data_IF_448099662329
#
_entry.id   IF_448099662329
#
_cell.length_a   1.000
_cell.length_b   1.000
_cell.length_c   1.000
_cell.angle_alpha   90.00
_cell.angle_beta   90.00
_cell.angle_gamma   90.00
#
_symmetry.space_group_name_H-M   'P 1'
#
loop_
_entity.id
_entity.type
_entity.pdbx_description
1 polymer ?
#
# COMPACT_ATOMS: atom_id res chain seq x y z
N UNK A 1 40.85 -23.34 -80.56
CA UNK A 1 41.43 -22.94 -79.25
C UNK A 1 40.17 -22.55 -78.60
N UNK A 2 39.62 -23.28 -77.43
CA UNK A 2 38.46 -22.97 -76.94
C UNK A 2 38.77 -23.07 -75.05
N UNK A 3 38.79 -21.95 -74.70
CA UNK A 3 38.83 -21.60 -73.16
C UNK A 3 37.87 -21.88 -72.56
N UNK A 4 38.66 -22.92 -71.80
CA UNK A 4 37.68 -23.77 -69.78
C UNK A 4 38.09 -22.02 -69.05
N UNK A 5 36.56 -21.42 -69.21
CA UNK A 5 35.91 -20.43 -68.32
C UNK A 5 34.53 -21.04 -67.63
N UNK A 6 34.38 -21.98 -66.80
CA UNK A 6 33.25 -22.35 -65.98
C UNK A 6 33.47 -23.16 -64.83
N UNK A 7 34.10 -22.76 -63.71
CA UNK A 7 34.49 -23.86 -62.54
C UNK A 7 34.96 -23.02 -61.16
N UNK A 8 34.85 -21.73 -61.37
CA UNK A 8 35.06 -20.81 -60.22
C UNK A 8 33.90 -19.83 -59.38
N UNK A 9 32.96 -19.82 -60.35
CA UNK A 9 31.49 -19.08 -59.63
C UNK A 9 30.85 -19.85 -58.30
N UNK A 10 30.64 -21.38 -58.74
CA UNK A 10 29.78 -21.54 -57.56
C UNK A 10 30.59 -21.60 -56.10
N UNK A 11 31.97 -21.64 -55.34
CA UNK A 11 32.01 -21.94 -54.51
C UNK A 11 32.72 -20.30 -53.47
N UNK A 12 32.26 -18.93 -53.79
CA UNK A 12 31.83 -17.88 -53.45
C UNK A 12 30.64 -17.96 -52.66
N UNK A 13 29.59 -18.90 -52.60
CA UNK A 13 28.05 -18.39 -52.44
C UNK A 13 27.71 -19.57 -50.96
N UNK A 14 28.77 -20.44 -50.82
CA UNK A 14 28.14 -21.30 -49.73
C UNK A 14 28.96 -20.74 -48.68
N UNK A 15 29.76 -19.78 -48.23
CA UNK A 15 30.49 -19.17 -46.98
C UNK A 15 29.66 -17.78 -46.11
N UNK A 16 28.76 -17.60 -46.70
CA UNK A 16 27.74 -15.99 -46.49
C UNK A 16 26.78 -16.61 -45.54
N UNK A 17 26.62 -18.23 -45.58
CA UNK A 17 25.46 -18.48 -44.83
C UNK A 17 25.80 -19.12 -43.66
N UNK A 18 27.06 -19.34 -42.95
CA UNK A 18 27.10 -19.80 -41.59
C UNK A 18 27.91 -18.72 -40.90
N UNK A 19 27.56 -17.09 -40.94
CA UNK A 19 27.89 -16.32 -40.01
C UNK A 19 26.63 -15.20 -39.52
N UNK A 20 25.47 -15.75 -39.76
CA UNK A 20 24.19 -15.23 -38.99
C UNK A 20 23.54 -16.25 -37.91
N UNK A 21 24.63 -17.15 -37.49
CA UNK A 21 23.59 -18.36 -36.31
C UNK A 21 24.78 -17.93 -35.17
N UNK A 22 25.39 -16.53 -34.92
CA UNK A 22 26.58 -16.62 -33.72
C UNK A 22 25.99 -15.03 -32.83
N UNK A 23 25.06 -15.14 -32.76
CA UNK A 23 24.23 -14.29 -31.76
C UNK A 23 22.77 -14.31 -30.72
N UNK A 24 22.90 -15.84 -30.61
CA UNK A 24 21.98 -16.27 -30.10
C UNK A 24 22.81 -16.99 -28.56
N UNK A 25 23.79 -16.72 -28.10
CA UNK A 25 23.89 -16.43 -26.19
C UNK A 25 23.86 -14.74 -25.87
N UNK A 26 23.04 -14.74 -25.70
CA UNK A 26 22.56 -13.99 -24.35
C UNK A 26 22.95 -14.61 -23.12
N UNK A 27 23.74 -14.83 -22.72
CA UNK A 27 24.22 -15.35 -21.43
C UNK A 27 23.12 -14.40 -20.85
N UNK A 28 22.17 -15.11 -19.71
CA UNK A 28 21.14 -14.90 -19.00
C UNK A 28 22.49 -14.32 -17.72
N UNK A 29 22.39 -13.31 -17.73
CA UNK A 29 23.21 -12.61 -16.76
C UNK A 29 22.47 -12.33 -15.92
N UNK A 30 22.53 -13.28 -14.56
CA UNK A 30 21.49 -12.99 -13.43
C UNK A 30 21.70 -12.11 -13.07
N UNK A 31 23.26 -11.33 -13.01
CA UNK A 31 22.70 -9.42 -12.70
C UNK A 31 22.12 -8.65 -13.15
N UNK A 32 21.99 -8.92 -14.35
CA UNK A 32 20.96 -7.32 -15.18
C UNK A 32 19.52 -7.81 -14.69
N UNK A 33 19.08 -6.86 -13.68
CA UNK A 33 17.53 -6.28 -13.70
C UNK A 33 16.61 -6.44 -14.76
N UNK A 34 15.91 -7.11 -15.00
CA UNK A 34 14.89 -6.88 -16.14
C UNK A 34 13.74 -6.31 -16.15
N UNK A 35 13.94 -5.06 -16.59
CA UNK A 35 12.34 -4.32 -16.32
C UNK A 35 11.65 -4.73 -17.73
N UNK A 36 11.75 -5.62 -18.28
CA UNK A 36 10.49 -6.37 -19.92
C UNK A 36 9.26 -6.80 -19.14
N UNK A 37 8.21 -6.48 -19.90
CA UNK A 37 6.97 -6.56 -19.90
C UNK A 37 6.09 -7.49 -21.01
N UNK A 38 5.58 -8.46 -21.02
CA UNK A 38 5.36 -9.24 -21.90
C UNK A 38 4.01 -9.16 -22.25
N UNK A 39 2.89 -9.55 -21.15
CA UNK A 39 1.69 -9.68 -20.39
C UNK A 39 1.49 -9.13 -19.37
N UNK A 40 -0.07 -9.62 -19.09
CA UNK A 40 -0.94 -9.62 -18.03
C UNK A 40 0.19 -9.54 -16.43
N UNK A 41 0.11 -8.53 -15.47
CA UNK A 41 0.97 -9.09 -14.44
C UNK A 41 0.56 -10.11 -13.59
N UNK A 42 1.23 -11.17 -13.02
CA UNK A 42 0.85 -12.19 -12.45
C UNK A 42 1.46 -12.33 -10.71
N UNK A 43 0.61 -12.55 -9.80
CA UNK A 43 1.10 -12.47 -8.51
C UNK A 43 1.51 -13.98 -8.18
N UNK A 44 2.57 -14.78 -7.76
CA UNK A 44 2.72 -15.66 -6.97
C UNK A 44 2.83 -16.34 -6.05
N UNK A 45 4.05 -15.31 -5.30
CA UNK A 45 3.95 -15.07 -3.91
C UNK A 45 3.75 -13.73 -3.20
N UNK A 46 3.77 -13.39 -1.95
CA UNK A 46 4.60 -12.11 -1.31
C UNK A 46 5.65 -12.92 -0.13
N UNK A 47 5.92 -12.31 0.38
CA UNK A 47 7.49 -12.62 1.19
C UNK A 47 7.48 -11.29 2.06
N UNK A 48 8.32 -10.97 3.08
CA UNK A 48 8.85 -9.98 3.38
C UNK A 48 10.04 -9.43 2.52
N UNK A 49 10.95 -8.49 2.69
CA UNK A 49 12.15 -8.33 2.02
C UNK A 49 13.50 -8.79 2.53
N UNK A 50 12.95 -8.99 4.05
CA UNK A 50 14.29 -9.50 4.93
C UNK A 50 14.24 -11.42 4.93
N UNK A 51 13.28 -12.35 4.33
CA UNK A 51 12.72 -13.33 4.10
C UNK A 51 12.22 -13.51 2.84
N UNK A 52 13.04 -13.58 1.95
CA UNK A 52 12.20 -14.13 0.64
C UNK A 52 11.42 -15.33 0.19
N UNK A 53 11.97 -16.39 1.21
CA UNK A 53 11.87 -17.40 0.62
C UNK A 53 10.51 -18.07 1.66
N UNK A 54 10.28 -17.34 2.37
CA UNK A 54 8.50 -17.79 3.49
C UNK A 54 7.57 -16.96 2.88
N UNK A 55 6.42 -17.43 2.66
CA UNK A 55 5.29 -16.86 2.03
C UNK A 55 4.58 -16.13 3.83
N UNK A 56 4.51 -14.81 2.68
CA UNK A 56 2.96 -13.94 4.03
C UNK A 56 1.73 -14.17 3.30
N UNK A 57 0.98 -14.25 3.91
CA UNK A 57 -0.41 -13.29 3.70
C UNK A 57 -1.24 -12.76 4.48
N UNK A 58 -0.32 -12.04 5.22
CA UNK A 58 -0.29 -10.47 5.97
C UNK A 58 0.50 -10.28 6.73
N UNK A 59 0.81 -8.47 6.52
CA UNK A 59 1.56 -7.96 7.44
C UNK A 59 1.16 -6.59 7.86
N UNK A 60 1.97 -5.97 9.08
CA UNK A 60 1.60 -4.82 9.62
C UNK A 60 2.05 -3.61 8.47
N UNK A 61 0.96 -2.21 8.80
CA UNK A 61 1.36 -0.97 7.88
C UNK A 61 2.79 -0.67 7.95
N UNK A 62 3.10 -0.12 7.09
CA UNK A 62 4.68 0.13 7.04
C UNK A 62 5.77 -0.84 6.70
N UNK A 63 5.38 -1.94 6.74
CA UNK A 63 6.08 -3.12 6.16
C UNK A 63 6.60 -2.98 4.99
N UNK A 64 7.74 -3.17 5.02
CA UNK A 64 8.22 -3.83 3.20
C UNK A 64 8.12 -5.14 2.82
N UNK A 65 6.92 -5.14 1.99
CA UNK A 65 7.14 -6.43 0.97
C UNK A 65 7.94 -7.01 0.22
N UNK A 66 8.13 -7.76 -0.56
CA UNK A 66 8.27 -8.47 -2.28
C UNK A 66 7.42 -8.97 -2.59
N UNK A 67 6.76 -8.36 -3.56
CA UNK A 67 5.98 -9.33 -4.27
C UNK A 67 6.56 -10.28 -5.71
N UNK A 68 6.32 -11.24 -5.38
CA UNK A 68 7.09 -11.82 -6.63
C UNK A 68 5.82 -12.34 -8.00
N UNK A 69 6.46 -12.77 -9.00
CA UNK A 69 5.27 -12.93 -10.25
C UNK A 69 6.04 -12.95 -11.30
N UNK A 70 5.52 -12.55 -12.32
CA UNK A 70 5.99 -12.06 -13.83
C UNK A 70 5.28 -11.04 -14.13
N UNK A 71 5.76 -10.27 -15.46
CA UNK A 71 5.59 -8.53 -15.82
C UNK A 71 5.11 -7.71 -14.70
N UNK A 72 6.10 -7.91 -13.64
CA UNK A 72 5.45 -7.02 -12.39
C UNK A 72 6.06 -5.66 -12.99
N UNK A 73 7.18 -5.50 -14.24
CA UNK A 73 7.59 -4.01 -14.18
C UNK A 73 6.67 -3.17 -14.49
N UNK A 74 6.87 -1.89 -14.56
CA UNK A 74 6.59 -0.49 -14.85
C UNK A 74 4.88 -0.99 -14.09
N UNK A 75 4.96 -0.93 -12.80
CA UNK A 75 3.37 -0.88 -12.27
C UNK A 75 3.11 1.13 -12.70
N UNK A 76 1.80 0.71 -12.57
CA UNK A 76 1.00 1.99 -13.00
C UNK A 76 0.25 2.22 -11.83
N UNK A 77 -0.21 1.50 -10.85
CA UNK A 77 -0.80 1.09 -9.45
C UNK A 77 -0.95 0.16 -9.16
N UNK A 78 -0.16 -0.10 -7.49
CA UNK A 78 -0.27 -0.15 -6.33
C UNK A 78 -1.48 -0.73 -5.46
N UNK A 79 -2.08 -1.54 -4.73
CA UNK A 79 -3.11 -1.13 -3.65
C UNK A 79 -2.94 -2.30 -2.87
N UNK A 80 -3.12 -1.82 -1.61
CA UNK A 80 -4.09 -2.51 -0.70
C UNK A 80 -5.07 -2.35 -0.29
N UNK A 81 -5.96 -2.99 0.05
CA UNK A 81 -7.50 -2.77 0.15
C UNK A 81 -7.64 -1.53 -1.11
N UNK A 82 -8.09 -0.39 -0.92
CA UNK A 82 -8.63 0.82 -1.34
C UNK A 82 -7.34 1.77 -2.12
N UNK A 83 -6.04 1.78 -0.74
CA UNK A 83 -4.94 2.57 -0.59
C UNK A 83 -3.61 2.45 -1.79
N UNK A 84 -3.79 3.41 -2.27
CA UNK A 84 -2.54 3.32 -3.70
C UNK A 84 -1.90 3.64 -2.87
N UNK A 85 -0.34 2.92 -3.36
CA UNK A 85 0.95 3.19 -2.83
C UNK A 85 1.58 4.11 -3.96
N UNK A 86 2.47 5.14 -3.42
CA UNK A 86 3.09 6.04 -4.10
C UNK A 86 4.51 5.47 -4.49
N UNK A 87 4.26 5.11 -5.70
CA UNK A 87 5.18 4.84 -7.02
C UNK A 87 6.35 5.12 -7.02
N UNK A 88 6.49 6.43 -6.66
CA UNK A 88 8.07 6.92 -6.51
C UNK A 88 9.00 6.26 -5.38
N UNK A 89 8.28 5.70 -4.74
CA UNK A 89 9.14 4.87 -3.22
C UNK A 89 9.03 3.18 -3.65
N UNK A 90 8.39 2.61 -5.35
CA UNK A 90 8.78 1.73 -5.24
C UNK A 90 10.27 1.27 -6.05
N UNK A 91 10.12 -0.19 -5.79
CA UNK A 91 11.41 -0.74 -6.79
C UNK A 91 10.88 -1.90 -7.35
N UNK A 92 10.56 -1.91 -8.89
CA UNK A 92 9.80 -2.96 -9.95
C UNK A 92 10.92 -3.35 -10.92
N UNK A 93 11.07 -4.75 -10.80
CA UNK A 93 11.73 -5.63 -11.94
C UNK A 93 10.31 -6.76 -12.61
N UNK A 94 10.70 -6.93 -13.58
CA UNK A 94 9.88 -7.98 -14.33
C UNK A 94 9.65 -9.44 -13.44
N UNK A 95 10.43 -9.71 -12.41
CA UNK A 95 9.77 -10.75 -11.27
C UNK A 95 9.64 -10.25 -9.92
N UNK A 96 9.51 -9.30 -9.62
CA UNK A 96 9.48 -9.03 -8.63
C UNK A 96 9.17 -7.14 -8.17
N UNK A 97 8.40 -7.07 -7.35
CA UNK A 97 8.01 -5.43 -7.03
C UNK A 97 8.22 -5.74 -5.32
N UNK A 98 9.22 -4.33 -4.81
CA UNK A 98 9.54 -4.54 -3.78
C UNK A 98 8.97 -3.13 -2.93
N UNK A 99 8.21 -2.89 -2.06
CA UNK A 99 7.03 -1.62 -1.89
C UNK A 99 6.89 -1.78 0.06
N UNK A 100 6.56 -0.73 0.47
CA UNK A 100 5.97 -0.23 1.26
C UNK A 100 4.26 -0.13 1.52
N UNK A 101 3.93 -1.48 2.94
CA UNK A 101 2.42 -1.19 2.88
C UNK A 101 2.17 0.00 3.57
N UNK A 102 1.32 0.72 3.00
CA UNK A 102 0.36 2.08 3.13
C UNK A 102 0.44 2.32 4.63
N UNK A 103 0.57 3.69 5.45
CA UNK A 103 0.24 3.68 6.34
C UNK A 103 -0.79 4.92 6.47
N UNK A 104 -1.73 4.57 5.47
CA UNK A 104 -2.93 5.48 5.49
C UNK A 104 -4.22 4.49 5.79
N UNK A 105 -5.23 4.48 6.31
CA UNK A 105 -6.14 3.92 6.27
C UNK A 105 -7.52 3.93 5.16
N UNK A 106 -7.60 2.40 5.20
CA UNK A 106 -8.91 2.11 4.02
C UNK A 106 -10.01 2.41 4.00
N UNK A 107 -10.61 3.06 2.90
CA UNK A 107 -12.25 3.83 2.99
C UNK A 107 -13.11 2.43 2.76
N UNK A 108 -12.43 1.15 2.44
CA UNK A 108 -12.86 -0.44 2.37
C UNK A 108 -12.05 -1.20 2.35
N UNK A 109 -12.50 -2.29 3.66
CA UNK A 109 -11.38 -3.14 3.77
C UNK A 109 -11.74 -4.59 2.75
N UNK A 110 -10.70 -4.74 1.96
CA UNK A 110 -11.11 -5.65 0.74
C UNK A 110 -10.28 -7.16 1.05
N UNK A 111 -9.51 -6.70 1.82
CA UNK A 111 -8.24 -7.75 2.10
C UNK A 111 -7.38 -8.22 0.62
N UNK A 112 -7.47 -7.36 -0.07
CA UNK A 112 -6.55 -7.51 -1.47
C UNK A 112 -5.86 -6.86 -1.51
N UNK A 113 -4.28 -7.56 -2.21
CA UNK A 113 -3.03 -6.44 -3.06
C UNK A 113 -3.63 -6.84 -4.46
N UNK A 114 -3.62 -5.64 -5.09
CA UNK A 114 -3.78 -5.32 -6.18
C UNK A 114 -2.22 -4.94 -7.65
N UNK A 115 -1.79 -5.12 -8.13
CA UNK A 115 -1.16 -4.51 -8.90
C UNK A 115 -1.30 -4.43 -10.25
N UNK A 116 -1.10 -2.89 -10.89
CA UNK A 116 -1.85 -3.07 -11.81
C UNK A 116 -0.47 -2.42 -12.90
N UNK A 117 -0.59 -2.90 -14.14
CA UNK A 117 0.26 -2.38 -15.30
C UNK A 117 -0.17 -1.58 -16.54
N UNK A 118 0.24 -1.50 -17.45
CA UNK A 118 -0.31 -1.11 -19.10
C UNK A 118 -1.03 -2.20 -19.52
N UNK A 119 -0.77 -3.74 -19.40
CA UNK A 119 -0.85 -4.71 -19.82
C UNK A 119 -1.70 -5.13 -18.79
N UNK A 120 -2.45 -4.98 -18.32
CA UNK A 120 -3.25 -5.58 -17.06
C UNK A 120 -3.34 -5.67 -15.96
N UNK A 121 -4.26 -6.14 -15.29
CA UNK A 121 -3.88 -6.60 -13.35
C UNK A 121 -3.84 -8.00 -12.40
N UNK A 122 -3.52 -8.13 -12.18
CA UNK A 122 -3.05 -8.82 -10.88
C UNK A 122 -3.99 -8.53 -9.67
N UNK A 123 -4.47 -9.50 -8.93
CA UNK A 123 -5.51 -9.41 -7.78
C UNK A 123 -4.89 -10.79 -6.94
N UNK A 124 -4.66 -10.65 -5.32
CA UNK A 124 -4.09 -12.05 -4.69
C UNK A 124 -4.77 -11.31 -3.33
N UNK A 125 -5.55 -12.37 -2.39
CA UNK A 125 -5.34 -12.02 -0.79
C UNK A 125 -4.45 -11.73 -0.20
N UNK A 126 -4.52 -11.08 0.62
CA UNK A 126 -4.00 -9.91 1.24
C UNK A 126 -4.18 -9.19 2.71
N UNK A 127 -3.88 -9.54 4.13
CA UNK A 127 -4.64 -8.76 5.08
C UNK A 127 -3.51 -8.21 5.53
N UNK A 128 -3.87 -6.38 5.65
CA UNK A 128 -3.26 -5.37 6.27
C UNK A 128 -3.44 -5.09 7.75
N UNK A 129 -2.60 -5.65 9.02
CA UNK A 129 -2.66 -5.32 10.40
C UNK A 129 -2.64 -4.02 10.52
N UNK A 130 -3.81 -3.83 11.13
CA UNK A 130 -3.53 -2.47 11.64
C UNK A 130 -3.67 -1.92 13.03
N UNK A 131 -2.96 -1.26 13.77
CA UNK A 131 -2.81 -0.71 14.97
C UNK A 131 -4.09 -0.92 15.61
N UNK A 132 -4.59 -1.41 16.85
CA UNK A 132 -5.81 -0.91 17.53
C UNK A 132 -6.05 0.62 18.12
N UNK A 133 -7.30 1.23 18.02
CA UNK A 133 -7.19 2.30 18.54
C UNK A 133 -7.10 2.21 20.07
N UNK A 134 -6.22 3.45 20.61
CA UNK A 134 -6.00 3.52 21.81
C UNK A 134 -6.62 4.86 22.26
N UNK A 135 -7.84 4.58 23.03
CA UNK A 135 -8.14 5.88 23.95
C UNK A 135 -7.60 5.96 25.29
N UNK A 136 -6.66 6.92 25.77
CA UNK A 136 -6.30 6.73 27.28
C UNK A 136 -7.26 7.12 28.08
N UNK A 137 -7.54 8.12 27.93
CA UNK A 137 -8.85 9.24 29.02
C UNK A 137 -8.77 10.57 28.41
N UNK A 138 -9.48 11.44 29.53
CA UNK A 138 -9.25 12.80 29.59
C UNK A 138 -8.45 13.38 30.40
N UNK A 139 -7.88 14.43 30.10
CA UNK A 139 -6.99 14.88 30.90
C UNK A 139 -7.34 15.53 32.41
N UNK A 140 -8.46 16.39 31.89
CA UNK A 140 -9.53 16.27 33.60
C UNK A 140 -11.06 16.23 33.03
N UNK A 141 -11.51 14.98 34.38
CA UNK A 141 -13.23 14.47 33.95
C UNK A 141 -13.96 15.40 34.94
N UNK A 142 -13.07 16.49 35.61
CA UNK A 142 -14.10 17.60 36.47
C UNK A 142 -14.06 18.86 35.19
N UNK A 143 -13.80 18.56 34.54
CA UNK A 143 -14.24 20.12 33.49
C UNK A 143 -14.91 21.18 33.33
N UNK A 144 -15.41 22.18 33.72
CA UNK A 144 -16.09 22.83 34.10
C UNK A 144 -16.93 23.13 32.35
N UNK A 145 -18.10 23.74 32.73
CA UNK A 145 -18.89 24.16 31.59
C UNK A 145 -18.41 25.08 31.08
N UNK A 146 -17.97 25.57 29.78
CA UNK A 146 -16.94 26.59 29.35
C UNK A 146 -15.77 26.41 28.77
N UNK A 147 -14.92 25.34 29.91
CA UNK A 147 -13.53 25.01 29.98
C UNK A 147 -13.02 23.66 28.31
N UNK A 148 -12.41 23.34 28.40
CA UNK A 148 -11.66 22.41 27.43
C UNK A 148 -11.03 21.33 27.92
N UNK A 149 -11.28 20.73 27.38
CA UNK A 149 -10.91 18.82 27.74
C UNK A 149 -10.11 18.29 26.94
N UNK A 150 -9.07 17.81 27.22
CA UNK A 150 -8.76 17.08 25.83
C UNK A 150 -8.54 15.55 26.41
N UNK A 151 -9.19 14.98 25.14
CA UNK A 151 -9.19 13.01 24.80
C UNK A 151 -7.83 12.67 24.45
N UNK A 152 -6.93 12.13 25.44
CA UNK A 152 -5.90 11.25 24.74
C UNK A 152 -5.77 10.21 24.13
N UNK A 153 -5.21 9.82 22.92
CA UNK A 153 -4.56 8.35 22.79
C UNK A 153 -3.88 7.81 21.69
N UNK A 154 -3.69 7.56 20.47
CA UNK A 154 -3.14 6.67 19.87
C UNK A 154 -3.80 6.37 18.49
N UNK A 155 -3.88 6.63 17.46
CA UNK A 155 -3.94 6.19 16.09
C UNK A 155 -5.96 6.94 15.92
N UNK A 156 -5.86 8.08 16.06
CA UNK A 156 -6.69 9.13 15.76
C UNK A 156 -7.20 9.23 14.40
N UNK A 157 -6.27 9.48 13.36
CA UNK A 157 -6.65 9.57 11.74
C UNK A 157 -6.66 8.40 11.52
N UNK A 158 -6.46 6.99 11.96
CA UNK A 158 -6.70 6.10 10.97
C UNK A 158 -7.79 5.67 11.57
N UNK A 159 -8.60 5.86 12.77
CA UNK A 159 -10.11 5.46 13.21
C UNK A 159 -11.23 6.50 12.68
N UNK A 160 -10.71 7.96 11.73
CA UNK A 160 -10.88 8.41 11.16
C UNK A 160 -11.76 9.84 12.35
N UNK A 161 -10.87 9.74 13.80
CA UNK A 161 -11.55 10.64 14.63
C UNK A 161 -11.33 12.37 14.58
N UNK A 162 -9.80 12.51 13.70
CA UNK A 162 -9.38 13.50 13.32
C UNK A 162 -10.20 14.26 11.44
N UNK A 163 -11.12 13.20 11.16
CA UNK A 163 -11.85 13.40 10.15
C UNK A 163 -13.15 14.93 9.95
N UNK A 164 -13.65 15.21 9.24
CA UNK A 164 -15.08 16.29 9.06
C UNK A 164 -16.29 15.05 9.43
N UNK A 165 -16.43 14.28 9.61
CA UNK A 165 -16.89 13.27 9.96
C UNK A 165 -17.15 12.81 11.47
N UNK A 166 -16.35 12.53 12.41
CA UNK A 166 -16.37 12.56 13.55
C UNK A 166 -17.21 13.62 14.28
N UNK A 167 -17.58 13.38 15.28
CA UNK A 167 -18.97 13.51 15.92
C UNK A 167 -18.68 13.36 17.38
N UNK A 168 -18.28 14.50 18.29
CA UNK A 168 -18.18 14.35 19.59
C UNK A 168 -19.39 15.32 20.52
N UNK A 169 -20.04 14.29 21.79
CA UNK A 169 -21.47 14.52 21.77
C UNK A 169 -20.89 14.51 23.53
N UNK A 170 -21.58 15.90 24.01
CA UNK A 170 -21.59 15.37 25.59
C UNK A 170 -23.25 15.21 26.11
N UNK A 171 -23.81 14.32 26.78
CA UNK A 171 -24.90 14.35 27.04
C UNK A 171 -26.33 14.76 25.52
N UNK A 172 -26.07 14.04 24.21
CA UNK A 172 -26.28 14.40 23.58
C UNK A 172 -26.13 15.69 22.69
N UNK A 173 -25.54 16.62 23.19
CA UNK A 173 -25.04 17.95 23.17
C UNK A 173 -24.22 18.06 22.19
N UNK A 174 -23.59 18.47 20.73
CA UNK A 174 -22.41 18.51 19.94
C UNK A 174 -21.15 19.30 20.67
N UNK A 175 -20.08 18.67 21.04
CA UNK A 175 -18.99 19.46 21.22
C UNK A 175 -18.47 20.47 20.00
N UNK A 176 -17.70 21.90 20.92
CA UNK A 176 -17.08 22.50 19.70
C UNK A 176 -15.76 21.57 19.70
N UNK A 177 -15.23 21.33 18.45
CA UNK A 177 -13.78 21.03 18.70
C UNK A 177 -12.67 21.88 17.99
N UNK A 178 -11.98 22.76 19.18
CA UNK A 178 -10.61 23.69 19.10
C UNK A 178 -9.34 23.04 18.39
N UNK A 179 -8.72 21.44 18.72
CA UNK A 179 -7.85 21.08 17.81
C UNK A 179 -7.85 19.66 17.85
N UNK A 180 -7.49 19.18 16.38
CA UNK A 180 -7.68 17.57 16.48
C UNK A 180 -6.34 16.76 16.04
N UNK A 181 -5.39 15.75 16.40
CA UNK A 181 -4.64 15.38 15.64
C UNK A 181 -4.48 14.04 16.38
N UNK A 182 -3.41 12.84 15.58
CA UNK A 182 -3.56 11.66 16.02
C UNK A 182 -3.39 11.21 17.53
N UNK A 183 -3.09 12.31 18.40
CA UNK A 183 -2.74 11.72 19.55
C UNK A 183 -3.43 12.31 20.98
N UNK A 184 -3.93 13.54 20.04
CA UNK A 184 -4.94 14.31 21.02
C UNK A 184 -6.16 15.24 20.29
N UNK A 185 -7.55 15.06 21.15
CA UNK A 185 -8.76 16.06 20.44
C UNK A 185 -9.07 16.56 21.81
N UNK A 186 -8.95 18.32 21.32
CA UNK A 186 -9.22 19.38 22.43
C UNK A 186 -10.49 19.51 22.39
N UNK A 187 -11.71 19.46 22.85
CA UNK A 187 -13.03 19.83 23.37
C UNK A 187 -13.30 20.80 24.14
N UNK A 188 -14.47 22.04 23.93
CA UNK A 188 -14.54 23.07 24.79
C UNK A 188 -16.00 22.00 25.25
N UNK A 189 -16.19 21.79 26.34
CA UNK A 189 -17.69 21.77 27.13
C UNK A 189 -18.63 22.44 27.36
N UNK A 190 -19.79 22.29 26.63
CA UNK A 190 -21.15 23.62 26.64
C UNK A 190 -20.89 24.21 28.30
N UNK A 191 -21.36 25.39 27.99
CA UNK A 191 -21.69 26.43 29.35
C UNK A 191 -23.08 25.74 30.08
N UNK A 192 -23.99 25.04 29.41
CA UNK A 192 -24.98 24.42 29.74
C UNK A 192 -25.25 23.02 29.57
N UNK A 193 -23.35 22.67 30.13
CA UNK A 193 -23.64 21.10 30.00
C UNK A 193 -24.16 20.30 31.69
N UNK A 194 -24.56 19.23 31.47
CA UNK A 194 -25.11 18.29 32.79
C UNK A 194 -24.07 17.69 33.11
N UNK A 195 -23.88 17.34 34.66
CA UNK A 195 -22.98 16.83 35.22
C UNK A 195 -23.00 14.96 35.15
N UNK A 196 -21.85 14.78 35.38
CA UNK A 196 -22.21 12.75 35.15
C UNK A 196 -22.69 12.66 33.19
N UNK A 197 -22.89 13.16 32.73
CA UNK A 197 -22.85 12.79 31.42
C UNK A 197 -21.69 12.19 30.48
N UNK A 198 -21.23 11.67 29.32
CA UNK A 198 -20.31 10.60 28.94
C UNK A 198 -19.89 11.37 27.88
N UNK A 199 -18.85 11.84 27.17
CA UNK A 199 -18.24 12.09 25.87
C UNK A 199 -18.63 11.05 24.78
N UNK A 200 -19.62 11.10 24.23
CA UNK A 200 -19.23 10.14 23.53
C UNK A 200 -18.72 10.55 22.07
N UNK A 201 -18.08 9.81 21.32
CA UNK A 201 -17.06 9.86 20.16
C UNK A 201 -17.43 8.97 18.92
N UNK A 202 -17.87 9.32 18.03
CA UNK A 202 -18.15 8.46 16.83
C UNK A 202 -17.49 8.98 15.67
N UNK A 203 -17.34 8.29 14.52
CA UNK A 203 -16.80 7.70 13.11
C UNK A 203 -17.12 7.03 12.64
N UNK A 204 -17.37 7.07 11.10
CA UNK A 204 -17.69 6.09 10.11
C UNK A 204 -16.55 4.45 9.98
N UNK A 205 -15.37 4.93 10.29
CA UNK A 205 -14.43 3.86 10.91
C UNK A 205 -14.60 3.09 12.10
N UNK A 206 -15.37 3.84 12.80
CA UNK A 206 -15.67 3.15 14.36
C UNK A 206 -16.79 2.11 14.31
N UNK A 207 -16.14 0.54 14.69
CA UNK A 207 -17.73 0.02 14.87
C UNK A 207 -18.48 0.18 15.86
N UNK A 208 -18.04 0.85 16.50
CA UNK A 208 -18.84 0.83 18.10
C UNK A 208 -18.24 2.70 18.72
N UNK A 209 -19.35 3.31 19.13
CA UNK A 209 -19.12 4.90 19.74
C UNK A 209 -18.31 4.55 21.10
N UNK A 210 -16.94 5.44 20.94
CA UNK A 210 -16.52 5.37 22.32
C UNK A 210 -17.06 6.20 23.36
N UNK A 211 -16.91 5.78 24.34
CA UNK A 211 -17.58 6.32 25.73
C UNK A 211 -16.65 6.79 26.54
N UNK A 212 -16.53 7.99 27.34
CA UNK A 212 -15.84 8.73 28.29
C UNK A 212 -16.54 9.36 29.48
N UNK A 213 -16.63 8.60 30.47
CA UNK A 213 -17.08 9.65 31.98
C UNK A 213 -17.17 11.25 31.94
#
# INVERSE_FOLDING_TARGET
MKVKIRKQLHLGLLAIATAMMACQNIVDNPDVEDFSAAGAPTITKITTVTDLNQAVTQSGMGQWLAIHGDNLAHPTAILFNDVEVKLKDVYAVRTRINVAIPTEAPSKLTNTLTVRTALGEATTNFTVDFPKLKVVGLDNEFAKPGSNVTVMGEFFNLYGLTSNEATFTLGGKSLTVVEKNDKKIVLTIPEDAVDGADIVISSPKLEQPVRLP
#
